data_IF_526941902994
#
_entry.id   IF_526941902994
#
_cell.length_a   1.000
_cell.length_b   1.000
_cell.length_c   1.000
_cell.angle_alpha   90.00
_cell.angle_beta   90.00
_cell.angle_gamma   90.00
#
_symmetry.space_group_name_H-M   'P 1'
#
loop_
_entity.id
_entity.type
_entity.pdbx_description
1 polymer ?
#
# COMPACT_ATOMS: atom_id res chain seq x y z
N UNK A 1 23.22 48.33 -43.52
CA UNK A 1 21.87 47.23 -44.15
C UNK A 1 22.48 46.05 -44.06
N UNK A 2 22.13 44.96 -43.19
CA UNK A 2 22.45 43.75 -42.98
C UNK A 2 21.12 42.99 -44.12
N UNK A 3 22.58 42.83 -45.53
CA UNK A 3 21.35 41.86 -46.79
C UNK A 3 21.06 40.96 -45.74
N UNK A 4 19.64 40.82 -46.28
CA UNK A 4 18.90 39.46 -45.79
C UNK A 4 19.36 38.43 -47.20
N UNK A 5 19.97 37.18 -46.76
CA UNK A 5 20.54 36.22 -47.35
C UNK A 5 18.97 35.60 -48.34
N UNK A 6 19.48 35.50 -49.90
CA UNK A 6 18.59 35.35 -50.92
C UNK A 6 19.38 34.47 -51.67
N UNK A 7 17.63 33.34 -52.04
CA UNK A 7 17.97 32.45 -53.25
C UNK A 7 17.64 33.27 -54.61
N UNK A 8 18.18 32.80 -55.31
CA UNK A 8 17.99 33.58 -57.34
C UNK A 8 17.46 32.23 -57.71
N UNK A 9 16.13 32.47 -57.71
CA UNK A 9 14.94 31.09 -58.65
C UNK A 9 14.92 32.08 -60.08
N UNK A 10 15.44 31.23 -60.90
CA UNK A 10 14.66 31.65 -62.69
C UNK A 10 13.56 31.29 -63.23
N UNK A 11 12.63 32.17 -62.97
CA UNK A 11 11.35 32.00 -63.87
C UNK A 11 11.34 30.67 -64.79
N UNK A 12 10.21 29.53 -64.44
CA UNK A 12 9.82 28.65 -65.25
C UNK A 12 9.78 28.95 -67.08
N UNK A 13 8.92 30.23 -67.20
CA UNK A 13 8.91 30.75 -68.31
C UNK A 13 10.30 31.44 -69.30
N UNK A 14 11.07 32.07 -68.63
CA UNK A 14 12.15 32.26 -68.77
C UNK A 14 12.36 33.78 -68.78
N UNK A 15 11.69 34.08 -68.23
CA UNK A 15 11.33 35.90 -68.18
C UNK A 15 12.45 36.29 -67.39
N UNK A 16 13.07 36.33 -66.63
CA UNK A 16 13.23 36.40 -65.48
C UNK A 16 14.34 35.98 -64.34
N UNK A 17 14.69 36.18 -63.20
CA UNK A 17 15.37 35.59 -62.35
C UNK A 17 14.50 36.66 -60.67
N UNK A 18 13.82 35.70 -59.73
CA UNK A 18 13.19 35.87 -58.95
C UNK A 18 13.79 35.85 -57.16
N UNK A 19 14.13 37.28 -56.78
CA UNK A 19 14.73 36.70 -55.55
C UNK A 19 13.94 36.67 -54.38
N UNK A 20 14.15 35.35 -53.78
CA UNK A 20 13.44 34.54 -52.37
C UNK A 20 14.23 34.96 -51.15
N UNK A 21 13.80 35.52 -50.42
CA UNK A 21 14.31 35.39 -49.33
C UNK A 21 14.41 34.33 -48.59
N UNK A 22 15.96 33.79 -47.82
CA UNK A 22 16.13 32.28 -47.19
C UNK A 22 14.96 32.42 -45.95
N UNK A 23 14.61 33.48 -45.53
CA UNK A 23 13.70 33.53 -44.54
C UNK A 23 12.38 32.99 -44.60
N UNK A 24 11.89 33.28 -46.39
CA UNK A 24 10.45 32.94 -46.62
C UNK A 24 10.50 31.08 -47.01
N UNK A 25 11.95 30.87 -47.34
CA UNK A 25 11.78 29.71 -47.79
C UNK A 25 11.73 29.02 -46.85
N UNK A 26 12.39 29.28 -45.40
CA UNK A 26 12.62 28.63 -43.94
C UNK A 26 10.89 28.96 -43.57
N UNK A 27 10.31 29.68 -43.88
CA UNK A 27 8.42 29.60 -43.59
C UNK A 27 7.87 28.89 -44.55
N UNK A 28 8.00 28.68 -45.33
CA UNK A 28 7.65 27.59 -45.98
C UNK A 28 8.02 26.25 -46.34
N UNK A 29 8.78 25.39 -45.63
CA UNK A 29 9.16 24.29 -45.31
C UNK A 29 9.00 23.94 -43.83
N UNK A 30 9.02 24.82 -42.98
CA UNK A 30 8.72 24.69 -41.63
C UNK A 30 7.10 24.95 -41.43
N UNK A 31 6.36 25.37 -42.43
CA UNK A 31 4.69 26.12 -42.55
C UNK A 31 4.81 27.11 -41.60
N UNK A 32 3.84 27.00 -40.82
CA UNK A 32 3.03 27.78 -39.49
C UNK A 32 3.23 27.32 -38.53
N UNK A 33 3.94 27.67 -37.68
CA UNK A 33 4.82 26.46 -36.63
C UNK A 33 3.66 27.12 -35.24
N UNK A 34 3.31 28.37 -35.45
CA UNK A 34 2.24 28.94 -34.34
C UNK A 34 1.24 27.92 -33.91
N UNK A 35 0.92 27.37 -35.22
CA UNK A 35 -0.42 26.67 -35.37
C UNK A 35 -0.16 25.15 -34.51
N UNK A 36 1.29 24.85 -34.53
CA UNK A 36 1.43 23.39 -33.73
C UNK A 36 0.72 23.34 -32.36
N UNK A 37 0.78 22.51 -31.96
CA UNK A 37 -0.10 21.85 -30.11
C UNK A 37 1.63 21.68 -29.61
N UNK A 38 2.67 22.25 -30.23
CA UNK A 38 3.69 21.81 -29.24
C UNK A 38 3.96 23.33 -28.44
N UNK A 39 5.26 23.11 -27.59
CA UNK A 39 5.90 24.23 -26.57
C UNK A 39 7.26 24.51 -27.61
N UNK A 40 7.66 23.29 -28.23
CA UNK A 40 8.80 24.30 -29.26
C UNK A 40 8.71 24.45 -30.10
N UNK A 41 8.16 25.83 -30.90
CA UNK A 41 7.61 25.86 -31.98
C UNK A 41 8.70 26.79 -32.18
N UNK A 42 10.33 26.29 -32.30
CA UNK A 42 11.39 26.75 -32.92
C UNK A 42 11.86 27.03 -34.19
N UNK A 43 11.28 25.22 -34.45
CA UNK A 43 11.78 24.46 -35.93
C UNK A 43 10.87 23.19 -35.89
N UNK A 44 10.60 22.44 -36.85
CA UNK A 44 9.42 21.23 -37.32
C UNK A 44 10.71 19.82 -36.03
N UNK A 45 12.06 19.99 -36.81
CA UNK A 45 12.82 19.20 -35.76
C UNK A 45 12.69 18.81 -34.07
N UNK A 46 12.29 20.50 -33.32
CA UNK A 46 12.03 20.66 -32.17
C UNK A 46 10.75 20.21 -31.78
N UNK A 47 10.12 20.93 -32.32
CA UNK A 47 8.62 19.97 -32.86
C UNK A 47 8.35 18.52 -32.61
N UNK A 48 8.78 17.99 -33.65
CA UNK A 48 8.75 16.78 -33.90
C UNK A 48 9.75 15.47 -32.43
N UNK A 49 10.82 16.48 -31.98
CA UNK A 49 11.55 15.65 -30.85
C UNK A 49 10.86 15.46 -29.67
N UNK A 50 9.96 16.79 -29.51
CA UNK A 50 9.21 16.89 -27.96
C UNK A 50 8.17 15.87 -27.92
N UNK A 51 7.33 16.06 -29.46
CA UNK A 51 6.43 15.04 -29.94
C UNK A 51 6.94 13.47 -29.21
N UNK A 52 7.70 13.03 -29.69
CA UNK A 52 8.48 11.86 -29.14
C UNK A 52 9.16 11.47 -28.15
N UNK A 53 9.03 12.42 -27.36
CA UNK A 53 9.67 12.60 -25.90
C UNK A 53 7.90 12.28 -25.02
N UNK A 54 6.98 13.33 -25.54
CA UNK A 54 5.67 12.65 -24.59
C UNK A 54 5.38 11.50 -25.42
N UNK A 55 5.31 10.75 -26.51
CA UNK A 55 4.95 9.50 -26.72
C UNK A 55 5.89 8.71 -25.67
N UNK A 56 7.23 8.79 -25.65
CA UNK A 56 7.84 8.37 -24.66
C UNK A 56 7.52 8.19 -23.02
N UNK A 57 6.97 9.42 -22.96
CA UNK A 57 5.82 9.58 -21.33
C UNK A 57 4.73 8.86 -21.22
N UNK A 58 3.83 9.20 -21.93
CA UNK A 58 2.59 8.51 -22.12
C UNK A 58 2.56 7.18 -22.58
N UNK A 59 3.84 6.40 -23.19
CA UNK A 59 3.84 4.87 -23.00
C UNK A 59 4.22 4.55 -21.65
N UNK A 60 5.13 5.09 -20.92
CA UNK A 60 5.21 4.92 -19.64
C UNK A 60 4.05 5.03 -18.54
N UNK A 61 3.50 5.76 -18.50
CA UNK A 61 2.39 6.22 -18.09
C UNK A 61 1.14 5.05 -18.24
N UNK A 62 0.85 4.77 -19.70
CA UNK A 62 0.16 3.80 -20.42
C UNK A 62 0.46 2.16 -19.40
N UNK A 63 2.07 1.79 -19.16
CA UNK A 63 2.28 0.83 -18.90
C UNK A 63 1.80 0.73 -17.01
N UNK A 64 2.03 2.08 -16.53
CA UNK A 64 1.72 1.84 -15.18
C UNK A 64 -0.21 1.73 -14.49
N UNK A 65 -0.72 2.62 -15.36
CA UNK A 65 -2.12 2.76 -15.61
C UNK A 65 -2.41 1.42 -15.85
N UNK A 66 -1.95 0.16 -16.87
CA UNK A 66 -2.28 -1.18 -17.07
C UNK A 66 -2.01 -1.91 -15.72
N UNK A 67 -0.78 -1.74 -15.19
CA UNK A 67 -0.78 -2.42 -13.81
C UNK A 67 -1.05 -2.11 -12.45
N UNK A 68 -1.85 -1.13 -12.68
CA UNK A 68 -3.02 -0.15 -11.76
C UNK A 68 -4.04 -0.82 -12.10
N UNK A 69 -4.54 -0.94 -13.26
CA UNK A 69 -5.88 -1.78 -13.81
C UNK A 69 -5.32 -2.81 -13.15
N UNK A 70 -4.74 -4.13 -13.83
CA UNK A 70 -4.53 -5.84 -13.00
C UNK A 70 -5.08 -5.46 -11.86
N UNK A 71 -4.22 -4.26 -10.67
CA UNK A 71 -4.37 -4.75 -9.39
C UNK A 71 -5.45 -3.99 -8.91
N UNK A 72 -6.31 -3.33 -9.64
CA UNK A 72 -8.15 -2.81 -9.37
C UNK A 72 -8.63 -4.05 -9.62
N UNK A 73 -8.44 -4.91 -10.38
CA UNK A 73 -8.97 -5.78 -10.86
C UNK A 73 -9.13 -7.15 -10.08
N UNK A 74 -8.37 -7.16 -9.21
CA UNK A 74 -8.31 -7.50 -7.54
C UNK A 74 -9.60 -6.91 -6.84
N UNK A 75 -10.48 -8.17 -5.99
CA UNK A 75 -11.29 -7.47 -4.84
C UNK A 75 -10.96 -7.48 -3.33
N UNK A 76 -11.60 -6.65 -2.77
CA UNK A 76 -11.73 -7.84 -1.18
C UNK A 76 -10.56 -7.59 -0.47
N UNK A 77 -10.39 -8.45 0.15
CA UNK A 77 -9.00 -8.46 0.95
C UNK A 77 -7.79 -8.87 0.41
N UNK A 78 -7.95 -9.90 -0.57
CA UNK A 78 -6.87 -10.34 -1.75
C UNK A 78 -6.44 -8.62 -2.61
N UNK A 79 -6.87 -7.83 -3.00
CA UNK A 79 -6.94 -6.12 -3.33
C UNK A 79 -5.75 -5.37 -2.19
N UNK A 80 -6.52 -5.22 -1.26
CA UNK A 80 -5.96 -4.40 -0.34
C UNK A 80 -4.79 -5.32 0.53
N UNK A 81 -4.29 -6.49 0.43
CA UNK A 81 -2.72 -6.85 0.81
C UNK A 81 -1.85 -6.75 -0.46
N UNK A 82 -2.12 -6.78 -1.75
CA UNK A 82 -1.42 -6.93 -2.97
C UNK A 82 -0.94 -5.30 -2.90
N UNK A 83 -1.18 -4.26 -2.56
CA UNK A 83 -0.62 -3.01 -2.63
C UNK A 83 -0.93 -2.11 -1.37
N UNK A 84 0.55 -2.23 -0.60
CA UNK A 84 0.53 -1.51 0.46
C UNK A 84 1.79 -0.34 0.65
N UNK A 85 0.54 0.34 0.57
CA UNK A 85 1.13 2.00 1.07
C UNK A 85 0.92 2.66 1.59
N UNK A 86 1.75 3.70 3.04
CA UNK A 86 1.60 4.77 3.52
C UNK A 86 0.36 5.34 3.29
N UNK A 87 -0.67 5.84 4.48
CA UNK A 87 -1.69 7.17 3.95
C UNK A 87 -2.52 6.96 5.36
N UNK A 88 -2.87 8.21 5.98
CA UNK A 88 -3.27 8.46 6.71
C UNK A 88 -5.17 8.18 6.69
N UNK A 89 -5.35 7.50 7.38
CA UNK A 89 -6.91 7.10 7.60
C UNK A 89 -7.58 7.74 8.91
N UNK A 90 -6.78 8.76 9.67
CA UNK A 90 -7.70 9.99 10.23
C UNK A 90 -7.16 9.83 11.84
N UNK A 91 -8.07 10.34 12.15
CA UNK A 91 -7.63 10.26 13.72
C UNK A 91 -8.99 9.68 14.70
N UNK A 92 -9.58 9.35 13.98
CA UNK A 92 -11.00 8.32 14.50
C UNK A 92 -11.26 7.25 13.56
N UNK A 93 -11.85 5.73 14.31
CA UNK A 93 -12.57 5.07 13.27
C UNK A 93 -13.80 5.39 13.27
N UNK A 94 -14.44 5.56 11.49
CA UNK A 94 -15.31 5.66 11.43
C UNK A 94 -16.51 4.73 11.10
N UNK A 95 -18.03 4.99 10.86
CA UNK A 95 -18.90 4.47 10.66
C UNK A 95 -18.81 3.54 9.41
N UNK A 96 -18.07 4.16 7.79
CA UNK A 96 -18.01 3.94 6.97
C UNK A 96 -17.07 3.01 6.71
N UNK A 97 -15.70 3.50 7.32
CA UNK A 97 -14.44 2.78 7.48
C UNK A 97 -15.24 1.00 8.18
N UNK A 98 -15.97 0.94 9.37
CA UNK A 98 -16.43 0.01 9.67
C UNK A 98 -17.23 -0.71 8.48
N UNK A 99 -17.71 -0.31 7.35
CA UNK A 99 -18.59 -0.65 6.64
C UNK A 99 -18.03 -1.23 5.95
N UNK A 100 -17.17 -0.46 5.08
CA UNK A 100 -16.28 -1.28 3.87
C UNK A 100 -15.49 -2.04 4.43
N UNK A 101 -15.12 -2.36 6.00
CA UNK A 101 -14.43 -3.54 6.15
C UNK A 101 -15.12 -4.75 6.49
N UNK A 102 -16.39 -5.00 6.81
CA UNK A 102 -17.50 -5.59 7.12
C UNK A 102 -17.96 -6.09 5.74
N UNK A 103 -18.19 -5.58 4.66
CA UNK A 103 -18.51 -5.58 3.36
C UNK A 103 -17.04 -6.60 2.88
N UNK A 104 -16.11 -6.57 3.27
CA UNK A 104 -15.19 -7.50 2.56
C UNK A 104 -14.68 -6.79 1.54
N UNK A 105 -14.93 -5.29 1.28
CA UNK A 105 -13.93 -4.33 0.33
C UNK A 105 -13.03 -3.91 0.03
N UNK A 106 -12.44 -3.34 1.23
CA UNK A 106 -11.04 -2.71 1.97
C UNK A 106 -10.94 -1.34 1.19
N UNK A 107 -12.32 -0.55 0.25
CA UNK A 107 -11.29 0.55 -0.29
C UNK A 107 -11.39 1.53 -0.07
N UNK A 108 -11.57 1.57 1.63
CA UNK A 108 -11.50 2.86 2.93
C UNK A 108 -10.46 2.87 3.47
N UNK A 109 -10.49 1.22 3.75
CA UNK A 109 -9.37 0.93 4.62
C UNK A 109 -8.66 -0.17 4.06
N UNK A 110 -6.83 0.02 3.89
CA UNK A 110 -6.23 -1.07 3.00
C UNK A 110 -5.02 -1.03 3.99
N UNK A 111 -4.62 -2.44 3.73
CA UNK A 111 -3.27 -2.05 4.00
C UNK A 111 -1.81 -1.52 3.82
N UNK A 112 -1.58 -1.40 4.99
CA UNK A 112 -0.31 -0.03 4.95
C UNK A 112 -1.01 1.44 5.68
N UNK A 113 -2.32 1.77 5.59
CA UNK A 113 -3.07 2.48 6.04
C UNK A 113 -3.21 2.70 7.46
N UNK A 114 -2.62 3.81 8.12
CA UNK A 114 -2.62 4.14 9.63
C UNK A 114 -3.58 5.00 10.23
N UNK A 115 -4.03 4.91 11.67
CA UNK A 115 -4.99 5.72 12.18
C UNK A 115 -4.13 6.37 13.36
N UNK A 116 -4.43 7.56 13.83
CA UNK A 116 -3.91 8.85 14.92
C UNK A 116 -4.61 8.79 15.96
N UNK A 117 -5.12 8.05 16.95
CA UNK A 117 -6.26 7.57 17.67
C UNK A 117 -5.74 8.05 18.66
N UNK A 118 -6.16 9.41 20.00
CA UNK A 118 -5.87 9.86 21.06
C UNK A 118 -3.86 9.35 21.32
N UNK A 119 -3.22 10.39 20.33
CA UNK A 119 -2.23 10.22 19.97
C UNK A 119 -0.86 8.99 20.32
N UNK A 120 -1.81 7.92 19.67
CA UNK A 120 -1.11 6.41 19.33
C UNK A 120 -1.59 6.32 17.76
N UNK A 121 -0.62 5.82 17.23
CA UNK A 121 -0.42 5.80 15.87
C UNK A 121 -1.00 4.31 15.59
N UNK A 122 -1.68 3.44 14.75
CA UNK A 122 -2.48 2.31 14.84
C UNK A 122 -2.22 1.63 12.99
N UNK A 123 -1.49 0.92 12.93
CA UNK A 123 -1.56 0.54 11.34
C UNK A 123 -2.51 -0.79 10.79
N UNK A 124 -3.27 -0.47 9.85
CA UNK A 124 -4.26 -1.76 9.00
C UNK A 124 -2.85 -2.74 8.20
N UNK A 125 -2.75 -3.63 9.20
CA UNK A 125 -2.04 -4.71 9.05
C UNK A 125 -1.61 -5.61 7.86
N UNK A 126 -3.14 -6.20 8.05
CA UNK A 126 -3.47 -7.34 6.95
C UNK A 126 -5.14 -7.11 7.09
N UNK A 127 -6.16 -7.41 5.76
CA UNK A 127 -6.94 -7.85 5.37
C UNK A 127 -7.07 -9.33 5.62
N UNK A 128 -8.12 -9.55 6.47
CA UNK A 128 -9.23 -10.68 6.50
C UNK A 128 -7.72 -12.10 6.99
N UNK A 129 -6.84 -11.66 7.94
CA UNK A 129 -5.73 -12.34 8.24
C UNK A 129 -6.39 -13.58 9.11
N UNK A 130 -7.71 -13.61 9.45
CA UNK A 130 -8.49 -14.76 10.60
C UNK A 130 -9.32 -15.23 9.77
N UNK A 131 -9.85 -15.10 8.90
CA UNK A 131 -11.03 -15.76 8.06
C UNK A 131 -10.86 -16.60 7.83
N UNK A 132 -12.16 -17.57 8.11
CA UNK A 132 -11.83 -19.11 8.21
C UNK A 132 -10.75 -19.62 8.81
N UNK A 133 -10.25 -19.13 10.14
CA UNK A 133 -9.36 -19.87 10.84
C UNK A 133 -10.03 -20.15 12.48
N UNK A 134 -9.54 -21.05 12.84
CA UNK A 134 -10.15 -21.42 14.33
C UNK A 134 -10.79 -22.92 13.62
N UNK A 135 -10.93 -23.71 15.44
CA UNK A 135 -12.17 -24.81 15.54
C UNK A 135 -13.27 -24.40 14.96
N UNK A 136 -13.84 -22.87 15.63
CA UNK A 136 -15.05 -22.02 14.96
C UNK A 136 -14.34 -20.98 14.54
N UNK A 137 -15.13 -21.58 12.97
CA UNK A 137 -14.07 -20.11 12.09
C UNK A 137 -14.75 -18.58 12.23
N UNK A 138 -13.79 -18.17 11.73
CA UNK A 138 -14.17 -16.43 12.14
C UNK A 138 -14.64 -16.21 10.87
N UNK A 139 -15.83 -15.97 10.37
CA UNK A 139 -16.57 -15.56 9.03
C UNK A 139 -16.57 -14.02 8.76
N UNK A 140 -16.45 -13.36 9.83
CA UNK A 140 -16.86 -11.69 9.19
C UNK A 140 -15.36 -11.46 8.79
N UNK A 141 -15.47 -10.49 7.79
CA UNK A 141 -14.25 -10.09 7.22
C UNK A 141 -13.70 -8.54 8.60
N UNK A 142 -12.46 -8.72 8.35
CA UNK A 142 -11.84 -7.98 9.24
C UNK A 142 -10.56 -7.61 8.49
N UNK A 143 -10.07 -6.27 9.62
CA UNK A 143 -8.52 -5.61 9.86
C UNK A 143 -7.70 -6.09 10.51
N UNK A 144 -6.86 -6.83 10.61
CA UNK A 144 -5.30 -6.75 11.06
C UNK A 144 -5.29 -5.42 11.82
N UNK A 145 -4.82 -4.96 13.16
CA UNK A 145 -4.80 -3.64 13.80
C UNK A 145 -3.33 -3.78 14.48
N UNK A 146 -2.16 -3.10 14.55
CA UNK A 146 -1.11 -3.46 14.65
C UNK A 146 -0.35 -1.70 15.22
N UNK A 147 -0.21 -1.51 16.82
CA UNK A 147 0.60 -0.03 16.94
C UNK A 147 1.76 -0.11 16.53
N UNK A 148 2.13 1.28 16.05
CA UNK A 148 3.25 1.75 15.64
C UNK A 148 4.53 1.47 16.65
N UNK A 149 4.14 1.78 18.03
CA UNK A 149 4.94 1.66 18.89
C UNK A 149 3.81 0.98 20.08
N UNK A 150 4.92 0.02 21.34
CA UNK A 150 4.38 -0.48 22.27
C UNK A 150 3.63 0.40 23.24
N UNK A 151 2.23 0.34 23.75
CA UNK A 151 1.62 1.41 24.47
C UNK A 151 1.52 0.84 26.43
N UNK A 152 1.99 -0.35 26.06
CA UNK A 152 1.79 -1.21 27.42
C UNK A 152 2.64 -1.87 27.63
N UNK A 153 3.65 -1.55 28.84
CA UNK A 153 4.54 -2.47 28.85
C UNK A 153 3.71 -3.28 30.07
N UNK A 154 4.79 -4.59 30.22
CA UNK A 154 4.37 -5.60 31.39
C UNK A 154 5.15 -6.82 31.54
N UNK A 155 5.29 -7.66 32.42
CA UNK A 155 5.90 -8.85 32.52
C UNK A 155 5.27 -10.19 31.96
N UNK A 156 6.44 -11.11 31.64
CA UNK A 156 4.94 -12.31 31.03
C UNK A 156 4.52 -12.87 32.60
N UNK A 157 5.23 -12.78 33.71
CA UNK A 157 4.73 -13.24 35.20
C UNK A 157 5.48 -12.60 36.07
N UNK A 158 5.20 -12.84 37.24
CA UNK A 158 5.93 -11.51 38.54
C UNK A 158 7.58 -12.43 38.56
N UNK A 159 7.18 -13.98 39.10
CA UNK A 159 8.52 -14.67 38.91
C UNK A 159 8.95 -15.44 37.54
N UNK A 160 10.22 -16.42 37.39
CA UNK A 160 10.60 -17.09 36.52
C UNK A 160 9.70 -18.34 36.83
N UNK A 161 8.64 -18.55 36.10
CA UNK A 161 7.53 -19.71 36.36
C UNK A 161 6.98 -19.93 34.90
N UNK A 162 6.72 -21.52 34.47
CA UNK A 162 6.19 -21.60 33.23
C UNK A 162 5.37 -22.00 33.36
N UNK A 163 4.25 -22.32 34.40
CA UNK A 163 3.04 -22.98 34.92
C UNK A 163 1.89 -21.88 33.91
N UNK A 164 1.24 -23.23 33.29
CA UNK A 164 -0.10 -22.53 32.75
C UNK A 164 0.55 -22.00 31.12
N UNK A 165 1.69 -22.31 31.14
CA UNK A 165 2.53 -21.67 29.56
C UNK A 165 2.08 -20.31 29.09
N UNK A 166 1.52 -19.76 28.16
CA UNK A 166 1.60 -18.40 27.37
C UNK A 166 0.19 -17.96 28.17
N UNK A 167 -1.06 -18.87 27.86
CA UNK A 167 -2.13 -19.08 28.11
C UNK A 167 -2.67 -18.32 30.09
N UNK A 168 -1.39 -19.22 30.51
CA UNK A 168 -1.53 -18.72 31.83
C UNK A 168 -0.79 -17.64 32.27
N UNK A 169 -0.13 -17.07 31.47
CA UNK A 169 1.01 -16.27 32.15
C UNK A 169 -0.10 -14.92 32.48
N UNK A 170 0.59 -14.02 33.21
CA UNK A 170 -0.07 -12.81 33.77
C UNK A 170 -0.24 -11.35 32.56
N UNK A 171 0.86 -11.68 31.61
CA UNK A 171 0.98 -11.15 30.48
C UNK A 171 -0.37 -11.38 29.55
N UNK A 172 -0.61 -12.33 29.65
CA UNK A 172 -1.91 -12.93 28.94
C UNK A 172 -3.51 -12.66 29.48
N UNK A 173 -3.54 -13.08 30.79
CA UNK A 173 -4.51 -12.66 31.68
C UNK A 173 -4.69 -11.06 32.27
N UNK A 174 -3.62 -10.22 32.15
CA UNK A 174 -3.90 -9.04 32.82
C UNK A 174 -3.29 -8.28 32.12
N UNK A 175 -2.23 -8.57 31.37
CA UNK A 175 -1.47 -7.30 30.90
C UNK A 175 -2.22 -6.80 29.31
N UNK A 176 -2.45 -8.26 28.70
CA UNK A 176 -3.38 -7.96 27.29
C UNK A 176 -4.39 -7.31 27.43
N UNK A 177 -5.33 -7.80 28.88
CA UNK A 177 -6.60 -7.04 29.57
C UNK A 177 -6.35 -5.58 29.61
N UNK A 178 -5.12 -5.06 30.05
CA UNK A 178 -5.21 -4.00 30.10
C UNK A 178 -4.93 -2.98 28.50
N UNK A 179 -4.19 -3.28 27.84
CA UNK A 179 -3.93 -3.62 26.02
C UNK A 179 -5.37 -2.76 25.46
N UNK A 180 -6.13 -4.11 25.72
CA UNK A 180 -7.29 -4.46 24.91
C UNK A 180 -8.82 -3.00 25.65
N UNK A 181 -8.30 -2.60 26.79
CA UNK A 181 -9.16 -1.68 27.25
C UNK A 181 -9.17 -0.17 26.41
N UNK A 182 -7.55 -0.25 26.31
CA UNK A 182 -7.29 1.09 25.27
C UNK A 182 -7.38 0.93 24.15
N UNK A 183 -7.79 -0.02 23.51
CA UNK A 183 -7.79 0.17 22.15
C UNK A 183 -9.53 -0.29 21.78
N UNK A 184 -10.00 -0.88 23.17
CA UNK A 184 -11.67 -0.56 22.74
C UNK A 184 -12.08 0.96 22.98
N UNK A 185 -11.09 1.43 23.73
CA UNK A 185 -11.89 2.86 24.10
C UNK A 185 -11.41 3.96 22.61
N UNK A 186 -10.62 3.22 22.02
CA UNK A 186 -9.81 3.89 20.49
C UNK A 186 -10.42 3.72 19.36
N UNK A 187 -11.26 2.34 19.76
CA UNK A 187 -12.01 2.16 18.41
C UNK A 187 -13.36 1.50 18.49
N UNK A 188 -13.81 1.75 19.88
CA UNK A 188 -14.55 1.13 20.34
C UNK A 188 -14.98 -0.08 20.62
N UNK A 189 -15.27 -0.35 21.68
CA UNK A 189 -15.42 -1.99 22.09
C UNK A 189 -16.61 -2.71 21.01
N UNK A 190 -17.28 -2.71 20.20
CA UNK A 190 -18.00 -3.05 19.34
C UNK A 190 -17.74 -3.69 17.85
N UNK A 191 -16.16 -3.10 17.94
CA UNK A 191 -15.67 -3.08 16.62
C UNK A 191 -14.60 -4.33 16.86
N UNK A 192 -14.31 -4.73 18.00
CA UNK A 192 -12.98 -5.53 18.52
C UNK A 192 -13.53 -7.15 18.02
N UNK A 193 -13.05 -7.31 17.28
CA UNK A 193 -14.03 -9.19 17.09
C UNK A 193 -13.30 -10.19 17.71
N UNK A 194 -14.03 -10.93 18.71
CA UNK A 194 -13.30 -12.09 18.96
C UNK A 194 -12.81 -13.54 17.68
N UNK A 195 -11.82 -14.02 18.12
CA UNK A 195 -11.11 -14.96 17.28
C UNK A 195 -11.07 -16.01 17.94
N UNK A 196 -11.28 -17.22 17.55
CA UNK A 196 -10.32 -18.50 18.07
C UNK A 196 -8.84 -18.52 17.88
N UNK A 197 -7.88 -18.80 18.85
CA UNK A 197 -6.77 -18.93 19.24
C UNK A 197 -6.38 -20.21 19.44
N UNK A 198 -5.47 -20.95 19.18
CA UNK A 198 -4.87 -21.95 19.11
C UNK A 198 -3.21 -21.46 20.75
N UNK A 199 -3.79 -22.08 21.68
CA UNK A 199 -2.40 -21.24 22.46
C UNK A 199 -2.03 -22.48 23.73
N UNK A 200 -0.73 -22.45 23.67
CA UNK A 200 0.00 -23.01 24.73
C UNK A 200 -0.55 -22.83 26.21
N UNK A 201 -0.82 -24.01 26.70
CA UNK A 201 -1.39 -23.88 27.84
C UNK A 201 -0.91 -25.03 29.18
N UNK A 202 0.01 -25.53 29.15
CA UNK A 202 0.84 -26.83 29.70
C UNK A 202 2.15 -26.60 29.40
N UNK A 203 3.49 -26.86 29.74
CA UNK A 203 4.57 -26.99 30.21
C UNK A 203 5.12 -28.27 30.57
N UNK A 204 5.85 -29.42 30.05
CA UNK A 204 7.23 -30.06 30.43
C UNK A 204 8.16 -30.07 30.01
N UNK A 205 8.68 -29.95 30.77
CA UNK A 205 10.64 -30.10 30.90
C UNK A 205 10.80 -29.06 29.58
N UNK A 206 10.38 -28.22 30.20
CA UNK A 206 11.02 -26.44 29.63
C UNK A 206 10.12 -26.56 28.10
N UNK A 207 9.24 -27.53 27.27
CA UNK A 207 9.00 -27.12 26.58
C UNK A 207 7.14 -27.29 26.54
N UNK A 208 6.53 -26.74 25.37
CA UNK A 208 4.86 -26.61 25.32
C UNK A 208 4.26 -28.04 25.52
N UNK A 209 3.60 -28.49 26.35
CA UNK A 209 3.12 -30.16 26.62
C UNK A 209 1.58 -29.76 26.30
N UNK A 210 0.88 -28.86 26.26
CA UNK A 210 -0.63 -28.82 26.37
C UNK A 210 -0.61 -27.82 25.25
N UNK A 211 -2.38 -27.69 24.31
CA UNK A 211 -3.22 -26.63 24.00
C UNK A 211 -4.46 -27.07 24.33
N UNK A 212 -4.88 -25.55 23.68
CA UNK A 212 -6.22 -25.63 23.66
C UNK A 212 -6.51 -24.69 22.89
N UNK A 213 -7.81 -24.49 22.12
CA UNK A 213 -8.49 -23.09 21.57
C UNK A 213 -9.36 -22.24 22.36
N UNK A 214 -8.74 -21.08 22.57
CA UNK A 214 -9.60 -19.69 22.94
C UNK A 214 -9.85 -18.53 22.43
N UNK A 215 -11.03 -18.03 23.41
CA UNK A 215 -11.77 -17.08 22.52
C UNK A 215 -9.94 -15.74 22.92
N UNK A 216 -9.98 -15.03 21.53
CA UNK A 216 -9.10 -13.76 21.86
C UNK A 216 -9.53 -12.53 21.32
N UNK A 217 -9.38 -11.47 21.67
CA UNK A 217 -9.55 -10.01 21.11
C UNK A 217 -8.55 -9.22 20.62
N UNK A 218 -7.17 -9.63 21.89
CA UNK A 218 -5.90 -9.04 21.35
C UNK A 218 -4.97 -10.49 21.57
N UNK A 219 -4.02 -10.55 21.31
CA UNK A 219 -2.70 -10.91 20.89
C UNK A 219 -1.22 -10.45 20.84
N UNK A 220 -0.37 -11.44 21.89
CA UNK A 220 1.24 -10.95 21.57
C UNK A 220 1.53 -11.53 19.82
N UNK A 221 2.29 -10.53 18.86
CA UNK A 221 2.66 -10.90 17.84
C UNK A 221 4.06 -12.57 18.27
N UNK A 222 3.34 -13.31 17.35
CA UNK A 222 4.37 -14.59 17.44
C UNK A 222 5.26 -14.37 16.13
N UNK A 223 6.62 -14.81 16.43
CA UNK A 223 7.97 -14.86 15.76
C UNK A 223 7.42 -15.31 14.22
N UNK A 224 6.74 -15.58 13.72
CA UNK A 224 6.28 -15.89 12.35
C UNK A 224 5.45 -14.63 11.64
N UNK A 225 4.81 -14.24 12.94
CA UNK A 225 4.20 -12.50 12.32
C UNK A 225 5.70 -11.23 12.41
N UNK A 226 6.53 -11.85 13.13
CA UNK A 226 7.88 -10.12 12.82
C UNK A 226 9.14 -10.67 12.22
N UNK A 227 8.82 -12.07 11.94
CA UNK A 227 10.25 -12.45 11.20
C UNK A 227 9.65 -13.39 9.79
N UNK A 228 8.73 -13.32 9.61
CA UNK A 228 7.93 -14.45 8.78
C UNK A 228 7.70 -15.58 8.74
N UNK A 229 8.03 -16.54 7.78
CA UNK A 229 8.09 -17.76 7.93
C UNK A 229 9.73 -18.22 7.04
N UNK A 230 10.41 -18.97 7.81
CA UNK A 230 11.78 -19.19 6.97
C UNK A 230 11.73 -19.93 5.30
N UNK A 231 12.75 -19.28 4.67
CA UNK A 231 12.76 -19.45 3.03
C UNK A 231 13.45 -21.03 2.84
N UNK A 232 13.31 -21.32 3.85
CA UNK A 232 14.25 -22.96 3.86
C UNK A 232 13.21 -24.22 4.72
N UNK A 233 12.85 -25.15 4.05
CA UNK A 233 12.00 -26.17 4.65
C UNK A 233 12.96 -26.82 5.18
N UNK A 234 13.35 -25.90 7.18
CA UNK A 234 14.20 -26.26 7.35
C UNK A 234 13.85 -27.25 8.66
N UNK A 235 14.56 -28.04 8.41
CA UNK A 235 14.24 -29.17 9.63
C UNK A 235 14.47 -28.26 10.99
N UNK A 236 13.14 -28.81 12.28
CA UNK A 236 13.52 -28.35 13.48
C UNK A 236 14.52 -27.35 13.87
N UNK A 237 14.64 -26.08 14.21
CA UNK A 237 15.43 -25.22 14.64
C UNK A 237 15.14 -25.63 15.93
N UNK A 238 16.04 -26.52 16.61
CA UNK A 238 15.58 -26.61 17.67
C UNK A 238 16.93 -25.82 18.71
N UNK A 239 15.97 -24.96 19.06
CA UNK A 239 16.68 -23.29 19.64
C UNK A 239 16.01 -23.47 20.93
#
# INVERSE_FOLDING_TARGET
ASGEDVLLVRLADGTGVKRIPISAIKAFINGDLDTLETEDKTSLIAAINEVFGLVGTNAQDIKALKELTTMLGQTGASRANSFIYEHDLGASFTAEQSADIRAGKFEKVRTGGYWTINGRKYWAAHADYRLHCGDTELTAHHMLVIPDKSFYNGVMNDTNVTTGSYYGSKMKTSGLANALATVKADFGADHILTHRVLLANAVSNGASSGWAWYDSQIDLMNEHMVYGSYAWGGGAQNG
#
